data_IF_928447442779
#
_entry.id   IF_928447442779
#
_cell.length_a   1.000
_cell.length_b   1.000
_cell.length_c   1.000
_cell.angle_alpha   90.00
_cell.angle_beta   90.00
_cell.angle_gamma   90.00
#
_symmetry.space_group_name_H-M   'P 1'
#
loop_
_entity.id
_entity.type
_entity.pdbx_description
1 polymer ?
#
# COMPACT_ATOMS: atom_id res chain seq x y z
N UNK A 1 -11.24 13.93 -10.01
CA UNK A 1 -10.65 13.31 -9.15
C UNK A 1 -9.66 12.74 -10.33
N UNK A 2 -8.64 12.25 -10.15
CA UNK A 2 -7.86 11.19 -11.01
C UNK A 2 -8.07 10.20 -10.45
N UNK A 3 -7.79 9.25 -11.34
CA UNK A 3 -8.03 7.67 -10.95
C UNK A 3 -6.81 7.53 -10.70
N UNK A 4 -6.88 6.35 -10.05
CA UNK A 4 -5.03 6.30 -8.84
C UNK A 4 -5.35 4.13 -8.79
N UNK A 5 -4.61 4.13 -9.94
CA UNK A 5 -4.82 2.25 -10.28
C UNK A 5 -3.60 1.86 -9.98
N UNK A 6 -3.50 0.88 -9.63
CA UNK A 6 -1.92 -0.23 -9.85
C UNK A 6 -2.33 -1.12 -11.40
N UNK A 7 -1.88 -1.03 -12.41
CA UNK A 7 -2.11 -1.21 -13.58
C UNK A 7 -1.28 -2.57 -14.25
N UNK A 8 -0.26 -2.43 -13.43
CA UNK A 8 0.67 -3.73 -13.50
C UNK A 8 1.39 -4.26 -12.53
N UNK A 9 1.76 -5.65 -12.78
CA UNK A 9 2.59 -6.30 -11.13
C UNK A 9 3.51 -7.22 -11.80
N UNK A 10 4.93 -7.44 -11.50
CA UNK A 10 5.50 -8.26 -11.87
C UNK A 10 6.39 -8.58 -10.94
N UNK A 11 7.15 -9.50 -10.89
CA UNK A 11 8.31 -9.67 -9.36
C UNK A 11 9.56 -8.63 -9.68
N UNK A 12 9.17 -7.85 -8.33
CA UNK A 12 10.25 -6.57 -8.11
C UNK A 12 9.86 -5.36 -8.85
N UNK A 13 8.66 -5.05 -9.64
CA UNK A 13 8.18 -4.38 -10.09
C UNK A 13 6.56 -4.18 -10.58
N UNK A 14 6.46 -3.05 -10.11
CA UNK A 14 4.83 -2.46 -10.14
C UNK A 14 4.59 -1.25 -11.10
N UNK A 15 3.60 -1.27 -11.59
CA UNK A 15 3.19 -0.11 -12.36
C UNK A 15 1.85 0.79 -12.38
N UNK A 16 1.75 2.10 -11.40
CA UNK A 16 0.85 2.68 -11.08
C UNK A 16 0.72 4.06 -11.97
N UNK A 17 -0.92 4.14 -12.35
CA UNK A 17 -1.04 5.17 -13.43
C UNK A 17 -2.26 5.99 -12.78
N UNK A 18 -1.38 7.23 -12.49
CA UNK A 18 -2.45 8.48 -12.09
C UNK A 18 -2.48 9.57 -12.78
N UNK A 19 -4.45 9.45 -13.51
CA UNK A 19 -4.62 10.74 -14.34
C UNK A 19 -4.35 10.24 -15.26
N UNK A 20 -3.47 9.14 -16.25
CA UNK A 20 -2.95 9.01 -17.34
C UNK A 20 -1.52 8.99 -17.08
N UNK A 21 -0.82 9.40 -16.29
CA UNK A 21 0.51 9.63 -16.03
C UNK A 21 0.85 7.88 -15.67
N UNK A 22 2.07 7.44 -16.08
CA UNK A 22 2.46 5.97 -15.36
C UNK A 22 3.55 6.15 -14.98
N UNK A 23 3.96 5.43 -13.68
CA UNK A 23 4.91 5.35 -12.74
C UNK A 23 5.32 3.72 -12.54
N UNK A 24 6.70 3.73 -12.18
CA UNK A 24 6.84 2.46 -11.80
C UNK A 24 8.10 2.54 -11.13
N UNK A 25 7.65 1.46 -9.62
CA UNK A 25 8.35 1.64 -8.32
C UNK A 25 8.70 -0.11 -8.28
N UNK A 26 9.76 -0.50 -7.44
CA UNK A 26 9.75 -2.08 -6.89
C UNK A 26 8.64 -2.06 -5.60
N UNK A 27 8.75 -1.71 -4.66
CA UNK A 27 7.73 -1.31 -3.82
C UNK A 27 7.39 0.55 -3.39
N UNK A 28 5.96 0.64 -3.33
CA UNK A 28 5.72 2.00 -3.32
C UNK A 28 4.09 1.82 -2.43
N UNK A 29 4.14 3.14 -1.85
CA UNK A 29 3.02 3.85 -0.91
C UNK A 29 2.20 4.40 -1.80
N UNK A 30 1.15 4.20 -1.79
CA UNK A 30 0.05 5.08 -2.45
C UNK A 30 -1.10 5.55 -1.97
N UNK A 31 -1.12 6.52 -2.61
CA UNK A 31 -2.83 7.54 -2.11
C UNK A 31 -3.55 8.20 -3.14
N UNK A 32 -4.75 8.27 -2.47
CA UNK A 32 -5.61 9.21 -4.16
C UNK A 32 -4.61 10.48 -4.63
N UNK A 33 -4.49 9.81 -5.99
CA UNK A 33 -3.85 10.71 -7.10
C UNK A 33 -2.40 11.53 -6.68
N UNK A 34 -1.88 9.98 -5.47
CA UNK A 34 -0.05 10.29 -5.63
C UNK A 34 0.44 8.87 -5.38
N UNK A 35 1.65 8.97 -5.24
CA UNK A 35 2.12 7.69 -5.24
C UNK A 35 4.34 8.34 -5.05
N UNK A 36 4.34 7.59 -4.24
CA UNK A 36 6.11 7.21 -4.11
C UNK A 36 6.52 5.91 -3.82
N UNK A 37 8.04 5.65 -4.47
CA UNK A 37 8.64 4.64 -4.38
C UNK A 37 8.54 4.88 -2.35
N UNK A 38 8.40 2.98 -1.96
CA UNK A 38 9.04 2.73 -0.21
C UNK A 38 10.07 2.44 0.05
N UNK A 39 10.95 2.64 0.50
CA UNK A 39 12.09 2.48 0.79
C UNK A 39 12.42 2.01 2.36
N UNK A 40 12.30 1.07 2.75
CA UNK A 40 12.48 0.60 3.98
C UNK A 40 13.23 0.84 4.89
N UNK A 41 14.42 1.28 4.74
CA UNK A 41 15.43 1.75 4.99
C UNK A 41 15.34 3.20 6.06
N UNK A 42 14.14 3.94 5.61
CA UNK A 42 14.11 5.29 5.96
C UNK A 42 13.43 4.89 7.59
N UNK A 43 12.92 3.90 7.87
CA UNK A 43 11.89 3.57 9.13
C UNK A 43 12.61 2.54 9.85
N UNK A 44 13.89 1.95 8.89
CA UNK A 44 14.25 0.47 9.60
C UNK A 44 13.59 -0.71 9.66
N UNK A 45 12.50 -0.91 8.75
CA UNK A 45 12.05 -1.53 8.12
C UNK A 45 12.16 -2.62 7.62
N UNK A 46 11.59 -4.44 8.33
CA UNK A 46 12.21 -5.43 8.03
C UNK A 46 10.82 -6.39 7.78
N UNK A 47 11.01 -7.82 6.97
CA UNK A 47 9.54 -8.36 6.45
C UNK A 47 9.50 -8.85 8.14
N UNK A 48 10.38 -9.13 9.33
CA UNK A 48 9.87 -9.42 10.40
C UNK A 48 10.80 -8.37 11.30
N UNK A 49 9.61 -7.49 12.24
CA UNK A 49 8.38 -8.10 12.55
C UNK A 49 7.48 -7.14 11.61
N UNK A 50 7.86 -6.53 10.59
CA UNK A 50 7.21 -6.36 9.11
C UNK A 50 7.08 -4.52 9.32
N UNK A 51 5.71 -4.38 8.35
CA UNK A 51 5.46 -2.53 8.18
C UNK A 51 5.03 -2.21 9.72
N UNK A 52 5.30 -0.79 10.20
CA UNK A 52 5.83 0.16 11.17
C UNK A 52 4.76 1.01 11.16
N UNK A 53 4.65 1.81 12.04
CA UNK A 53 3.50 2.89 12.66
C UNK A 53 4.15 3.80 11.18
N UNK A 54 5.11 4.07 11.83
CA UNK A 54 5.82 4.92 10.75
C UNK A 54 6.16 4.75 9.17
N UNK A 55 5.83 3.74 9.11
CA UNK A 55 5.59 3.52 7.11
C UNK A 55 4.31 3.88 6.64
N UNK A 56 2.93 3.89 7.68
CA UNK A 56 2.12 4.48 7.14
C UNK A 56 1.31 5.64 7.31
N UNK A 57 2.21 6.47 8.44
CA UNK A 57 1.81 7.91 8.52
C UNK A 57 1.67 8.66 6.93
N UNK A 58 2.57 8.27 6.18
CA UNK A 58 2.68 9.64 5.29
C UNK A 58 1.03 9.32 4.14
N UNK A 59 0.68 7.73 4.65
CA UNK A 59 -0.93 7.61 3.42
C UNK A 59 -1.62 8.15 4.62
N UNK A 60 -1.28 7.81 5.55
CA UNK A 60 -2.47 8.26 6.58
C UNK A 60 -2.71 9.61 6.30
N UNK A 61 -2.04 10.55 6.36
CA UNK A 61 -1.84 11.75 6.24
C UNK A 61 -2.59 12.11 5.28
N UNK A 62 -2.81 11.46 3.74
CA UNK A 62 -3.95 12.21 2.97
C UNK A 62 -5.66 12.29 2.68
N UNK A 63 -5.93 11.89 4.06
CA UNK A 63 -7.08 11.40 4.13
C UNK A 63 -8.05 10.28 3.53
N UNK A 64 -7.51 8.93 3.71
CA UNK A 64 -8.17 7.71 2.82
C UNK A 64 -9.21 7.12 3.48
N UNK A 65 -10.20 6.34 2.92
CA UNK A 65 -10.77 5.73 3.61
C UNK A 65 -10.87 4.64 4.02
N UNK A 66 -9.88 3.80 3.70
CA UNK A 66 -9.08 2.29 3.56
C UNK A 66 -7.48 2.26 3.27
N UNK A 67 -7.34 1.73 4.02
CA UNK A 67 -6.09 1.44 3.68
C UNK A 67 -5.76 -0.55 3.53
N UNK A 68 -4.64 -0.61 2.22
CA UNK A 68 -4.05 -2.15 1.75
C UNK A 68 -2.97 -2.14 1.93
N UNK A 69 -2.93 -3.23 2.98
CA UNK A 69 -1.23 -3.39 3.13
C UNK A 69 -0.87 -4.93 2.29
N UNK A 70 -0.06 -4.59 1.33
CA UNK A 70 0.25 -5.81 0.38
C UNK A 70 1.76 -6.76 1.01
N UNK A 71 1.57 -8.07 1.63
CA UNK A 71 3.09 -8.26 2.56
C UNK A 71 3.67 -9.45 1.49
N UNK A 72 3.79 -8.66 0.18
CA UNK A 72 4.68 -9.86 -0.77
C UNK A 72 3.71 -10.80 -1.43
N UNK A 73 4.43 -10.84 -2.44
CA UNK A 73 4.06 -12.32 -3.03
C UNK A 73 3.67 -13.18 -3.02
N UNK A 74 4.26 -13.94 -1.92
CA UNK A 74 4.26 -15.09 -1.27
C UNK A 74 3.72 -14.62 0.91
N UNK A 75 3.57 -13.37 0.79
CA UNK A 75 3.47 -12.85 2.02
C UNK A 75 4.19 -12.59 3.41
N UNK A 76 5.24 -12.97 2.84
CA UNK A 76 6.90 -12.67 4.04
C UNK A 76 6.77 -11.16 4.81
N UNK A 77 6.53 -10.56 4.27
CA UNK A 77 6.40 -9.43 4.93
C UNK A 77 5.42 -9.40 5.62
N UNK A 78 5.75 -8.67 7.00
CA UNK A 78 5.11 -9.06 8.29
C UNK A 78 3.99 -7.52 8.47
N UNK A 79 2.99 -7.05 9.22
CA UNK A 79 2.43 -6.39 9.98
C UNK A 79 2.88 -6.20 11.80
N UNK A 80 3.43 -5.18 12.14
CA UNK A 80 3.64 -5.14 13.53
C UNK A 80 2.25 -5.32 14.11
N UNK A 81 1.97 -5.58 15.33
CA UNK A 81 0.91 -5.52 16.19
C UNK A 81 0.68 -3.96 16.28
N UNK A 82 1.41 -3.20 16.70
CA UNK A 82 1.24 -1.37 16.71
C UNK A 82 1.06 -0.58 15.76
N UNK A 83 1.31 -1.32 14.18
CA UNK A 83 0.64 -0.84 13.15
C UNK A 83 -1.05 -1.24 13.22
N UNK A 84 -1.33 -2.53 13.54
CA UNK A 84 -2.63 -2.33 13.59
C UNK A 84 -3.49 -1.87 14.53
N UNK A 85 -2.75 -1.96 15.62
CA UNK A 85 -3.38 -1.15 16.93
C UNK A 85 -3.71 0.23 16.08
N UNK A 86 -3.11 0.76 16.10
CA UNK A 86 -2.78 2.23 15.49
C UNK A 86 -4.14 2.53 14.44
N UNK A 87 -4.24 1.24 13.77
CA UNK A 87 -5.62 1.44 12.32
C UNK A 87 -6.96 1.43 13.18
N UNK A 88 -6.60 0.29 14.06
CA UNK A 88 -7.87 0.37 15.21
C UNK A 88 -7.96 1.49 16.06
N UNK A 89 -7.57 2.18 16.45
CA UNK A 89 -7.76 3.19 17.91
C UNK A 89 -8.07 4.65 16.56
N UNK A 90 -7.58 4.71 15.07
CA UNK A 90 -7.83 5.69 14.46
C UNK A 90 -9.19 5.25 13.50
N UNK A 91 -9.52 4.21 13.87
CA UNK A 91 -11.07 4.06 13.05
C UNK A 91 -10.92 3.42 11.51
N UNK A 92 -9.49 3.17 10.93
CA UNK A 92 -9.20 2.82 9.43
C UNK A 92 -9.27 1.85 9.42
N UNK A 93 -10.36 1.63 8.24
CA UNK A 93 -10.58 -0.03 7.64
C UNK A 93 -9.27 -0.22 7.06
N UNK A 94 -9.23 -1.38 7.31
CA UNK A 94 -7.62 -1.38 6.54
C UNK A 94 -7.68 -2.85 5.85
N UNK A 95 -6.97 -3.63 5.26
CA UNK A 95 -7.03 -5.12 4.59
C UNK A 95 -5.13 -5.70 4.69
N UNK A 96 -5.12 -6.85 5.17
CA UNK A 96 -3.95 -7.45 4.89
C UNK A 96 -3.73 -8.20 3.89
N UNK A 97 -3.04 -8.00 2.97
CA UNK A 97 -2.93 -9.41 1.54
C UNK A 97 -1.54 -9.54 1.19
N UNK A 98 -2.12 -10.92 0.37
CA UNK A 98 -0.99 -11.15 -0.30
C UNK A 98 -0.81 -10.08 -1.68
N UNK A 99 0.13 -9.84 -1.67
CA UNK A 99 0.20 -8.82 -2.79
C UNK A 99 -0.30 -8.73 -4.67
N UNK A 100 -0.99 -10.11 -4.97
CA UNK A 100 -1.20 -9.99 -6.06
C UNK A 100 -3.24 -10.01 -5.53
N UNK A 101 -3.28 -10.42 -4.46
CA UNK A 101 -4.90 -9.99 -4.06
C UNK A 101 -5.10 -8.57 -3.79
N UNK A 102 -3.92 -7.97 -3.27
CA UNK A 102 -4.22 -6.66 -2.63
C UNK A 102 -3.94 -5.73 -3.81
N UNK A 103 -3.43 -6.13 -4.85
CA UNK A 103 -3.52 -5.26 -6.33
C UNK A 103 -5.27 -5.53 -6.46
N UNK A 104 -5.80 -6.34 -6.69
CA UNK A 104 -7.33 -6.56 -7.16
C UNK A 104 -7.60 -5.92 -6.14
N UNK A 105 -7.56 -6.11 -5.09
CA UNK A 105 -8.72 -5.19 -4.04
C UNK A 105 -8.43 -3.65 -3.88
N UNK A 106 -7.16 -3.64 -4.32
CA UNK A 106 -6.84 -1.67 -4.03
C UNK A 106 -7.74 -1.12 -5.58
N UNK A 107 -7.76 -1.69 -6.62
CA UNK A 107 -8.07 -1.36 -7.54
C UNK A 107 -10.14 -1.29 -7.58
N UNK A 108 -10.19 -2.59 -7.32
CA UNK A 108 -11.69 -2.73 -6.84
C UNK A 108 -12.28 -1.77 -5.86
N UNK A 109 -11.60 -1.29 -4.75
CA UNK A 109 -12.00 0.05 -4.17
C UNK A 109 -11.85 1.36 -4.79
N UNK A 110 -11.30 1.31 -5.46
CA UNK A 110 -10.94 2.76 -5.88
C UNK A 110 -12.01 3.03 -6.93
N UNK A 111 -12.11 1.92 -7.84
CA UNK A 111 -13.42 2.11 -9.06
C UNK A 111 -15.12 2.42 -8.46
N UNK A 112 -14.60 1.81 -6.69
CA UNK A 112 -15.79 2.14 -6.64
C UNK A 112 -15.88 3.63 -5.81
N UNK A 113 -15.05 4.17 -5.69
CA UNK A 113 -14.93 5.83 -5.60
C UNK A 113 -14.48 6.46 -4.05
N UNK A 114 -14.28 4.91 -3.83
CA UNK A 114 -13.04 4.65 -2.20
C UNK A 114 -11.55 5.65 -2.15
N UNK A 115 -11.48 6.31 -1.13
CA UNK A 115 -10.09 6.90 -1.08
C UNK A 115 -9.05 5.73 -0.38
N UNK A 116 -8.62 4.90 -1.41
CA UNK A 116 -7.88 4.53 -0.89
C UNK A 116 -6.55 4.65 -0.87
N UNK A 117 -5.44 4.18 0.17
CA UNK A 117 -4.20 3.87 0.44
C UNK A 117 -3.92 2.89 0.15
N UNK A 118 -2.47 2.97 0.58
CA UNK A 118 -1.62 1.37 0.23
C UNK A 118 0.05 1.45 0.49
N UNK A 119 0.52 0.47 0.80
CA UNK A 119 1.50 0.08 0.64
C UNK A 119 2.39 -1.42 0.29
N UNK A 120 2.83 -1.21 -0.75
CA UNK A 120 2.80 -2.62 -1.68
C UNK A 120 3.86 -2.75 -1.32
N UNK A 121 4.42 -4.49 -1.51
CA UNK A 121 5.78 -4.91 -1.46
C UNK A 121 5.95 -5.70 -2.63
N UNK A 122 6.54 -5.84 -3.57
CA UNK A 122 6.82 -6.31 -4.77
C UNK A 122 7.20 -7.41 -5.11
N UNK A 123 7.73 -8.47 -4.24
CA UNK A 123 8.94 -9.40 -3.81
C UNK A 123 8.25 -10.16 -2.84
N UNK A 124 9.09 -11.17 -2.38
CA UNK A 124 8.31 -12.16 -1.33
C UNK A 124 7.29 -11.69 -0.01
#
# INVERSE_FOLDING_TARGET
>A
MEETLITSLSWGRMEVTIGGQIYHFKDCKIWPGGARAWNWAETGTEHIPGIQPADIEEVLSQKIDVLVLACGVFGRLGVCAETETLLRERGIPYHIEKTKQAVALFNDLAKQGKRVGGLFHSTC
#
